data_IF_518900688005
#
_entry.id   IF_518900688005
#
_cell.length_a   1.000
_cell.length_b   1.000
_cell.length_c   1.000
_cell.angle_alpha   90.00
_cell.angle_beta   90.00
_cell.angle_gamma   90.00
#
_symmetry.space_group_name_H-M   'P 1'
#
loop_
_entity.id
_entity.type
_entity.pdbx_description
1 polymer ?
#
# COMPACT_ATOMS: atom_id res chain seq x y z
N UNK A 1 33.36 15.60 -33.16
CA UNK A 1 33.64 15.21 -34.13
C UNK A 1 32.11 14.68 -34.56
N UNK A 2 31.45 15.85 -35.67
CA UNK A 2 30.26 15.26 -35.77
C UNK A 2 30.45 14.83 -36.95
N UNK A 3 29.92 13.52 -36.93
CA UNK A 3 29.79 12.61 -38.35
C UNK A 3 29.35 13.15 -39.37
N UNK A 4 29.33 13.59 -40.30
CA UNK A 4 28.54 14.52 -41.16
C UNK A 4 28.08 13.80 -42.42
N UNK A 5 27.66 12.12 -41.98
CA UNK A 5 27.25 10.73 -42.76
C UNK A 5 25.79 10.57 -42.30
N UNK A 6 24.97 11.31 -41.98
CA UNK A 6 23.53 10.91 -40.90
C UNK A 6 22.84 10.37 -41.91
N UNK A 7 22.53 10.11 -43.34
CA UNK A 7 21.66 9.72 -44.41
C UNK A 7 22.67 8.24 -44.79
N UNK A 8 21.54 7.32 -44.23
CA UNK A 8 22.11 6.41 -45.01
C UNK A 8 22.05 5.96 -46.42
N UNK A 9 22.88 5.31 -46.90
CA UNK A 9 23.46 5.49 -48.17
C UNK A 9 23.11 3.82 -48.60
N UNK A 10 22.85 2.73 -48.16
CA UNK A 10 22.95 1.56 -48.16
C UNK A 10 21.04 1.21 -47.66
N UNK A 11 20.43 0.19 -47.86
CA UNK A 11 19.31 -0.57 -46.77
C UNK A 11 19.58 -1.05 -45.62
N UNK A 12 21.28 -1.76 -45.76
CA UNK A 12 21.15 -1.88 -44.47
C UNK A 12 21.85 -1.03 -43.43
N UNK A 13 22.25 0.53 -43.77
CA UNK A 13 22.86 1.67 -42.83
C UNK A 13 21.61 2.06 -42.14
N UNK A 14 20.35 1.38 -42.20
CA UNK A 14 18.88 2.60 -42.16
C UNK A 14 18.90 1.56 -40.20
N UNK A 15 19.04 2.06 -39.26
CA UNK A 15 18.78 1.45 -37.95
C UNK A 15 17.49 0.76 -37.99
N UNK A 16 18.38 -0.10 -37.45
CA UNK A 16 17.55 -1.57 -37.11
C UNK A 16 17.03 -2.63 -37.98
N UNK A 17 17.73 -2.10 -39.32
CA UNK A 17 17.36 -3.06 -40.93
C UNK A 17 19.03 -3.85 -41.11
N UNK A 18 18.95 -5.06 -40.68
CA UNK A 18 20.40 -5.53 -41.03
C UNK A 18 20.73 -6.17 -42.27
N UNK A 19 21.75 -7.33 -42.58
CA UNK A 19 21.64 -7.28 -43.91
C UNK A 19 20.27 -8.65 -44.53
N UNK A 20 19.64 -9.58 -43.36
CA UNK A 20 18.41 -9.70 -43.68
C UNK A 20 17.35 -9.08 -44.17
N UNK A 21 17.05 -8.21 -43.16
CA UNK A 21 16.08 -7.31 -43.17
C UNK A 21 16.38 -6.42 -44.85
N UNK A 22 17.07 -5.88 -45.18
CA UNK A 22 17.52 -5.37 -46.23
C UNK A 22 17.37 -6.32 -47.05
N UNK A 23 18.05 -7.29 -47.38
CA UNK A 23 17.54 -8.63 -48.65
C UNK A 23 15.77 -8.60 -48.26
N UNK A 24 14.88 -8.59 -47.24
CA UNK A 24 13.54 -8.54 -47.13
C UNK A 24 12.78 -7.33 -48.04
N UNK A 25 13.63 -6.47 -47.76
CA UNK A 25 13.00 -5.15 -48.59
C UNK A 25 13.11 -5.20 -49.87
N UNK A 26 14.45 -5.67 -50.42
CA UNK A 26 14.48 -5.87 -51.57
C UNK A 26 13.86 -6.54 -52.43
N UNK A 27 13.65 -8.01 -51.82
CA UNK A 27 12.54 -9.09 -52.12
C UNK A 27 11.19 -8.42 -52.41
N UNK A 28 10.93 -7.32 -51.32
CA UNK A 28 9.48 -6.64 -51.27
C UNK A 28 9.33 -5.86 -52.60
N UNK A 29 10.46 -5.38 -53.18
CA UNK A 29 10.38 -4.13 -54.36
C UNK A 29 11.09 -3.07 -54.11
N UNK A 30 11.64 -2.54 -53.05
CA UNK A 30 12.53 -1.27 -52.28
C UNK A 30 14.14 -1.58 -52.20
N UNK A 31 14.63 -1.10 -53.27
CA UNK A 31 16.03 -2.12 -54.20
C UNK A 31 17.00 -0.59 -53.41
N UNK A 32 16.11 0.43 -53.46
CA UNK A 32 17.37 1.39 -52.97
C UNK A 32 16.93 2.51 -51.57
N UNK A 33 17.08 3.31 -50.67
CA UNK A 33 17.06 3.81 -49.66
C UNK A 33 15.79 5.12 -50.00
N UNK A 34 16.21 5.86 -51.34
CA UNK A 34 15.07 6.50 -51.52
C UNK A 34 13.75 5.29 -52.28
N UNK A 35 13.66 4.44 -52.66
CA UNK A 35 12.75 3.45 -52.31
C UNK A 35 11.71 3.71 -51.47
N UNK A 36 12.47 3.61 -50.24
CA UNK A 36 12.22 3.48 -48.77
C UNK A 36 11.40 4.37 -48.61
N UNK A 37 12.24 5.68 -48.79
CA UNK A 37 12.09 7.09 -48.83
C UNK A 37 10.30 7.34 -49.38
N UNK A 38 9.94 6.81 -50.45
CA UNK A 38 8.48 6.96 -51.32
C UNK A 38 7.49 6.16 -50.57
N UNK A 39 8.22 5.20 -50.20
CA UNK A 39 6.98 3.74 -49.84
C UNK A 39 6.43 4.16 -48.53
N UNK A 40 5.27 4.13 -48.49
CA UNK A 40 4.37 4.06 -46.98
C UNK A 40 4.97 3.31 -46.13
N UNK A 41 4.30 3.84 -45.15
CA UNK A 41 4.92 2.80 -43.94
C UNK A 41 3.66 1.62 -43.48
N UNK A 42 2.77 1.28 -44.25
CA UNK A 42 2.22 0.31 -44.21
C UNK A 42 2.78 -0.68 -45.78
N UNK A 43 3.40 -0.19 -46.59
CA UNK A 43 4.19 -1.05 -47.54
C UNK A 43 5.26 -1.56 -46.94
N UNK A 44 6.38 -0.24 -46.10
CA UNK A 44 7.24 -1.43 -45.88
C UNK A 44 6.70 -2.43 -44.36
N UNK A 45 5.66 -2.39 -43.94
CA UNK A 45 5.13 -3.07 -43.20
C UNK A 45 5.09 -4.30 -43.86
N UNK A 46 4.47 -4.47 -44.95
CA UNK A 46 4.32 -6.06 -45.53
C UNK A 46 5.53 -6.81 -45.63
N UNK A 47 7.02 -6.24 -45.76
CA UNK A 47 7.96 -6.82 -46.05
C UNK A 47 8.23 -7.59 -44.79
N UNK A 48 8.87 -9.37 -45.23
CA UNK A 48 8.96 -10.33 -44.54
C UNK A 48 10.02 -9.66 -43.11
N UNK A 49 9.51 -9.57 -41.99
CA UNK A 49 10.04 -9.31 -40.43
C UNK A 49 10.17 -7.85 -40.45
N UNK A 50 9.53 -7.06 -41.41
CA UNK A 50 9.33 -5.33 -40.88
C UNK A 50 7.94 -5.37 -40.29
N UNK A 51 7.36 -5.67 -39.11
CA UNK A 51 6.29 -5.24 -38.30
C UNK A 51 5.74 -3.70 -38.43
N UNK A 52 4.93 -3.04 -38.04
CA UNK A 52 4.94 -1.40 -38.03
C UNK A 52 6.09 -1.15 -37.20
N UNK A 53 6.05 -1.11 -36.16
CA UNK A 53 7.01 -0.94 -34.99
C UNK A 53 8.54 -0.76 -35.52
N UNK A 54 8.87 -1.47 -36.99
CA UNK A 54 10.10 -0.87 -37.35
C UNK A 54 10.07 -0.41 -38.89
N UNK A 55 8.77 -0.56 -39.26
CA UNK A 55 8.49 0.36 -40.41
C UNK A 55 8.32 1.76 -40.11
N UNK A 56 7.58 1.78 -38.83
CA UNK A 56 7.68 3.69 -38.72
C UNK A 56 9.30 3.91 -37.97
N UNK A 57 10.09 3.32 -37.32
CA UNK A 57 11.81 4.05 -37.13
C UNK A 57 12.48 3.81 -38.63
N UNK A 58 11.96 2.92 -39.62
CA UNK A 58 12.64 2.90 -41.14
C UNK A 58 12.46 4.29 -41.31
N UNK A 59 11.03 4.95 -41.75
CA UNK A 59 10.41 5.95 -42.25
C UNK A 59 11.46 6.99 -41.18
N UNK A 60 10.97 6.92 -40.04
CA UNK A 60 11.86 8.25 -39.43
C UNK A 60 13.44 8.42 -39.74
N UNK A 61 14.19 6.99 -39.88
CA UNK A 61 15.40 7.15 -40.03
C UNK A 61 15.76 7.77 -41.73
N UNK A 62 15.07 7.30 -42.39
CA UNK A 62 15.07 8.16 -43.78
C UNK A 62 14.16 9.49 -44.28
N UNK A 63 14.13 9.69 -43.15
CA UNK A 63 13.85 11.55 -43.30
C UNK A 63 12.11 11.17 -43.95
N UNK A 64 11.42 10.79 -44.18
CA UNK A 64 10.30 10.37 -45.10
C UNK A 64 8.93 10.70 -44.31
N UNK A 65 9.18 11.39 -43.21
CA UNK A 65 8.20 11.25 -41.98
C UNK A 65 6.60 12.96 -42.97
N UNK A 66 6.26 12.28 -44.05
CA UNK A 66 5.05 12.68 -44.61
C UNK A 66 3.96 12.45 -43.61
N UNK A 67 3.44 13.53 -42.59
CA UNK A 67 2.63 13.51 -41.88
C UNK A 67 1.56 13.73 -42.12
N UNK A 68 0.89 12.55 -43.74
CA UNK A 68 -0.58 13.04 -43.74
C UNK A 68 -1.64 12.68 -42.22
N UNK A 69 -2.40 13.91 -42.50
CA UNK A 69 -3.08 14.82 -41.36
C UNK A 69 -4.71 14.07 -41.93
N UNK A 70 -4.67 12.64 -42.37
CA UNK A 70 -6.03 12.29 -43.07
C UNK A 70 -6.20 10.65 -42.74
N UNK A 71 -5.70 9.99 -41.71
CA UNK A 71 -5.83 8.87 -41.54
C UNK A 71 -6.73 8.97 -40.32
N UNK A 72 -7.99 9.04 -40.46
CA UNK A 72 -9.49 8.67 -40.35
C UNK A 72 -9.17 6.89 -40.33
N UNK A 73 -8.27 6.35 -39.56
CA UNK A 73 -8.59 4.67 -39.24
C UNK A 73 -9.63 5.00 -38.87
N UNK A 74 -10.38 4.03 -39.50
CA UNK A 74 -12.02 3.55 -38.84
C UNK A 74 -11.15 2.56 -37.82
N UNK A 75 -10.73 2.52 -36.77
CA UNK A 75 -10.78 1.33 -35.55
C UNK A 75 -11.75 0.59 -35.37
N UNK A 76 -11.92 0.05 -36.23
CA UNK A 76 -12.63 -1.49 -35.85
C UNK A 76 -12.32 -1.92 -34.44
N UNK A 77 -13.24 -1.27 -33.74
CA UNK A 77 -13.40 -1.44 -32.42
C UNK A 77 -14.23 -3.31 -32.20
N UNK A 78 -12.67 -3.77 -32.46
CA UNK A 78 -12.67 -5.08 -31.81
C UNK A 78 -13.18 -4.92 -30.65
N UNK A 79 -14.92 -5.49 -30.04
CA UNK A 79 -15.39 -5.03 -29.00
C UNK A 79 -14.53 -5.23 -27.89
N UNK A 80 -14.02 -4.81 -27.24
CA UNK A 80 -13.82 -4.75 -25.68
C UNK A 80 -14.89 -3.87 -25.18
N UNK A 81 -16.33 -5.00 -24.75
CA UNK A 81 -17.47 -4.90 -24.21
C UNK A 81 -17.04 -3.18 -23.50
N UNK A 82 -17.83 -2.12 -24.12
CA UNK A 82 -19.01 -1.54 -23.45
C UNK A 82 -19.26 -1.74 -21.74
N UNK A 83 -18.43 -1.88 -20.95
CA UNK A 83 -18.64 -1.91 -19.73
C UNK A 83 -18.28 -0.48 -19.42
N UNK A 84 -19.63 0.08 -20.31
CA UNK A 84 -19.63 1.33 -20.09
C UNK A 84 -20.27 1.66 -18.55
N UNK A 85 -19.08 1.74 -17.66
CA UNK A 85 -19.81 3.23 -16.73
C UNK A 85 -21.30 2.94 -15.97
N UNK A 86 -21.66 2.03 -15.57
CA UNK A 86 -22.95 1.89 -14.89
C UNK A 86 -22.06 2.23 -13.50
N UNK A 87 -21.46 3.38 -13.18
CA UNK A 87 -21.80 3.75 -12.01
C UNK A 87 -23.02 4.36 -11.53
N UNK A 88 -23.94 3.34 -11.24
CA UNK A 88 -24.73 3.78 -10.59
C UNK A 88 -24.55 3.96 -8.88
N UNK A 89 -24.97 5.47 -8.67
CA UNK A 89 -24.77 5.89 -7.16
C UNK A 89 -24.81 5.11 -6.45
N UNK A 90 -24.60 3.58 -6.24
CA UNK A 90 -24.85 3.06 -5.29
C UNK A 90 -23.81 3.37 -3.84
N UNK A 91 -24.79 3.90 -3.11
CA UNK A 91 -24.16 3.86 -1.63
C UNK A 91 -23.29 3.00 -0.87
N UNK A 92 -22.31 3.51 -0.90
CA UNK A 92 -20.85 2.68 -0.28
C UNK A 92 -20.88 2.79 1.33
N UNK A 93 -20.40 2.16 2.03
CA UNK A 93 -19.65 2.59 3.89
C UNK A 93 -18.16 2.21 3.83
N UNK A 94 -17.57 2.33 4.79
CA UNK A 94 -16.21 1.96 5.15
C UNK A 94 -16.70 0.57 6.24
N UNK A 95 -16.27 -0.78 5.71
CA UNK A 95 -16.25 -1.62 7.15
C UNK A 95 -14.99 -2.06 7.16
N UNK A 96 -14.99 -2.73 8.43
CA UNK A 96 -13.08 -2.89 9.03
C UNK A 96 -13.64 -4.54 8.61
N UNK A 97 -12.03 -5.21 8.17
CA UNK A 97 -12.03 -6.59 7.99
C UNK A 97 -12.28 -7.26 9.61
N UNK A 98 -12.67 -8.54 8.97
CA UNK A 98 -12.45 -9.58 9.88
C UNK A 98 -13.40 -9.19 11.11
N UNK A 99 -13.31 -9.47 12.53
CA UNK A 99 -14.01 -10.13 13.51
C UNK A 99 -13.89 -9.05 14.64
N UNK A 100 -14.25 -7.87 13.81
CA UNK A 100 -14.03 -6.19 15.25
C UNK A 100 -14.79 -6.09 16.25
N UNK A 101 -16.29 -7.18 16.48
CA UNK A 101 -16.70 -7.37 17.67
C UNK A 101 -16.88 -8.53 18.34
N UNK A 102 -15.83 -9.37 18.66
CA UNK A 102 -15.04 -10.82 18.93
C UNK A 102 -14.59 -10.30 20.22
N UNK A 103 -15.24 -10.86 21.30
CA UNK A 103 -14.58 -10.45 23.05
C UNK A 103 -14.22 -11.72 23.39
N UNK A 104 -12.94 -11.74 24.51
CA UNK A 104 -12.61 -13.09 24.74
C UNK A 104 -13.53 -13.64 25.94
N UNK A 105 -13.14 -14.72 26.26
CA UNK A 105 -13.73 -15.56 27.12
C UNK A 105 -12.46 -15.52 28.59
N UNK A 106 -13.01 -15.09 29.49
CA UNK A 106 -12.28 -14.30 30.32
C UNK A 106 -13.55 -15.05 31.68
N UNK A 107 -12.51 -15.63 32.98
CA UNK A 107 -12.90 -15.65 34.32
C UNK A 107 -13.37 -14.46 35.04
N UNK A 108 -14.66 -14.92 36.13
CA UNK A 108 -15.02 -14.17 36.79
C UNK A 108 -14.34 -13.17 37.53
N UNK A 109 -12.96 -13.52 37.81
CA UNK A 109 -12.09 -13.02 38.57
C UNK A 109 -11.59 -11.89 37.85
N UNK A 110 -10.88 -12.34 36.64
CA UNK A 110 -10.45 -11.64 35.56
C UNK A 110 -11.48 -10.40 35.26
N UNK A 111 -12.98 -10.95 34.85
CA UNK A 111 -13.69 -9.80 34.44
C UNK A 111 -14.02 -9.08 35.25
N UNK A 112 -13.75 -9.29 36.68
CA UNK A 112 -13.97 -7.98 37.77
C UNK A 112 -12.59 -7.26 38.32
N UNK A 113 -11.49 -8.00 38.10
CA UNK A 113 -10.16 -7.12 37.94
C UNK A 113 -10.16 -6.17 36.90
N UNK A 114 -10.79 -6.28 35.46
CA UNK A 114 -10.60 -5.82 34.89
C UNK A 114 -11.49 -4.46 34.73
N UNK A 115 -12.62 -4.74 35.33
CA UNK A 115 -13.59 -3.74 35.66
C UNK A 115 -12.87 -2.80 36.58
N UNK A 116 -12.32 -3.01 37.74
CA UNK A 116 -11.60 -2.42 39.13
C UNK A 116 -10.42 -1.81 38.49
N UNK A 117 -9.69 -2.66 37.27
CA UNK A 117 -8.98 -1.35 36.30
C UNK A 117 -9.00 -0.50 35.60
N UNK A 118 -10.43 -0.43 35.10
CA UNK A 118 -11.14 0.75 34.44
C UNK A 118 -11.66 1.53 35.13
N UNK A 119 -12.56 1.69 36.58
CA UNK A 119 -12.81 2.20 38.06
C UNK A 119 -11.74 3.13 38.22
N UNK A 120 -10.48 2.73 38.82
CA UNK A 120 -9.51 3.12 39.24
C UNK A 120 -8.83 4.17 38.33
N UNK A 121 -8.71 5.33 38.58
CA UNK A 121 -7.67 5.98 37.73
C UNK A 121 -5.92 5.96 38.46
N UNK A 122 -5.59 5.72 36.88
CA UNK A 122 -4.39 6.13 38.00
C UNK A 122 -3.90 7.24 37.34
N UNK A 123 -3.01 8.34 38.07
CA UNK A 123 -2.39 9.75 37.83
C UNK A 123 -1.24 9.86 36.44
N UNK A 124 -1.83 10.82 35.94
CA UNK A 124 -0.33 11.04 34.83
C UNK A 124 0.80 10.86 34.82
N UNK A 125 1.02 10.49 35.49
CA UNK A 125 2.55 10.78 35.78
C UNK A 125 3.10 11.25 35.21
N UNK A 126 3.14 12.44 34.84
CA UNK A 126 3.99 13.74 34.08
C UNK A 126 5.02 14.20 35.06
N UNK A 127 6.22 14.52 34.31
CA UNK A 127 7.18 15.28 35.27
C UNK A 127 7.14 16.60 35.93
N UNK A 128 7.70 17.00 37.20
CA UNK A 128 6.95 18.11 37.84
C UNK A 128 7.12 19.28 37.01
N UNK A 129 6.44 20.21 37.11
CA UNK A 129 6.74 21.56 36.08
C UNK A 129 7.03 21.38 35.07
N UNK A 130 6.43 19.83 33.92
CA UNK A 130 6.71 19.78 32.78
C UNK A 130 5.40 21.34 32.00
N UNK A 131 4.72 21.30 32.26
CA UNK A 131 3.40 22.61 31.73
C UNK A 131 4.48 23.85 32.22
N UNK A 132 5.38 23.82 32.96
CA UNK A 132 5.73 25.52 33.08
C UNK A 132 6.78 25.97 32.25
N UNK A 133 7.46 25.27 31.48
CA UNK A 133 8.34 25.36 30.32
C UNK A 133 8.63 24.08 29.28
N UNK A 134 8.52 24.69 28.02
CA UNK A 134 8.37 24.10 26.44
C UNK A 134 9.44 22.70 26.77
N UNK A 135 10.85 23.39 27.18
CA UNK A 135 11.86 22.49 26.98
C UNK A 135 11.73 21.73 27.75
N UNK A 136 10.77 21.31 28.90
CA UNK A 136 10.69 20.23 29.83
C UNK A 136 9.38 18.91 28.95
N UNK A 137 9.89 17.71 28.62
CA UNK A 137 8.85 16.96 28.23
C UNK A 137 7.99 16.32 29.34
N UNK A 138 6.70 15.67 29.03
CA UNK A 138 5.88 14.83 30.22
C UNK A 138 6.24 14.12 30.45
N UNK A 139 7.28 13.10 29.81
CA UNK A 139 8.36 12.24 30.31
C UNK A 139 8.69 11.84 31.65
N UNK A 140 8.22 11.14 32.50
CA UNK A 140 8.41 11.23 34.32
C UNK A 140 9.94 10.97 34.34
N UNK A 141 10.60 12.18 35.34
CA UNK A 141 11.70 11.98 35.81
C UNK A 141 11.30 12.28 37.65
N UNK A 142 11.90 10.97 38.42
CA UNK A 142 12.25 11.22 39.69
C UNK A 142 12.55 12.50 40.20
N UNK A 143 11.24 13.36 41.02
CA UNK A 143 11.76 14.62 41.24
C UNK A 143 13.29 14.95 42.32
N UNK A 144 14.39 15.60 41.40
CA UNK A 144 15.52 14.89 42.78
C UNK A 144 15.99 16.01 43.95
N UNK A 145 15.51 17.10 43.78
CA UNK A 145 15.19 18.38 44.16
C UNK A 145 15.08 18.46 45.82
N UNK A 146 16.04 19.10 46.93
CA UNK A 146 15.80 19.32 47.72
C UNK A 146 14.75 19.81 48.09
N UNK A 147 14.16 20.71 47.54
CA UNK A 147 12.97 21.37 48.19
C UNK A 147 11.58 21.40 47.44
N UNK A 148 11.98 19.98 46.63
CA UNK A 148 10.63 19.34 45.23
C UNK A 148 9.79 19.48 45.99
N UNK A 149 8.09 20.15 45.69
CA UNK A 149 7.26 19.95 46.42
C UNK A 149 6.66 18.52 45.85
N UNK A 150 6.50 18.23 45.08
CA UNK A 150 6.52 16.96 44.63
C UNK A 150 6.98 16.01 45.55
N UNK A 151 8.45 16.07 45.33
CA UNK A 151 9.40 14.92 46.16
C UNK A 151 8.88 14.65 47.59
N UNK A 152 8.37 15.54 48.29
CA UNK A 152 7.89 15.92 49.57
C UNK A 152 6.40 15.61 49.90
N UNK A 153 6.28 15.14 49.01
CA UNK A 153 4.57 14.65 48.95
C UNK A 153 3.30 15.78 49.16
N UNK A 154 3.91 16.59 49.12
CA UNK A 154 2.88 18.44 49.23
C UNK A 154 1.53 17.80 48.27
N UNK A 155 0.27 17.53 48.71
CA UNK A 155 -0.69 17.26 48.45
C UNK A 155 -0.87 18.77 47.07
N UNK A 156 -1.54 17.69 45.77
CA UNK A 156 -1.71 18.81 44.68
C UNK A 156 -0.43 19.04 43.61
N UNK A 157 0.66 18.53 44.15
CA UNK A 157 1.63 18.76 43.11
C UNK A 157 2.06 16.93 42.61
N UNK A 158 1.00 16.44 42.41
CA UNK A 158 0.98 15.42 41.43
C UNK A 158 1.59 14.34 42.50
N UNK A 159 1.02 12.93 42.17
CA UNK A 159 1.47 11.46 42.83
C UNK A 159 3.23 11.50 42.24
N UNK A 160 3.89 10.63 42.94
CA UNK A 160 5.00 9.90 42.58
C UNK A 160 4.81 8.60 42.37
N UNK A 161 5.86 8.00 41.42
CA UNK A 161 5.44 6.97 40.69
C UNK A 161 6.03 5.58 42.06
N UNK A 162 5.39 4.89 42.58
CA UNK A 162 5.39 4.24 43.80
C UNK A 162 5.08 2.86 43.52
N UNK A 163 5.05 1.57 43.81
CA UNK A 163 4.92 0.02 43.36
C UNK A 163 2.96 -0.38 44.16
N UNK A 164 2.83 0.47 44.46
CA UNK A 164 1.41 0.65 45.19
C UNK A 164 0.08 0.73 44.13
N UNK A 165 0.52 2.14 42.88
CA UNK A 165 0.05 2.08 41.54
C UNK A 165 -0.17 1.13 40.79
N UNK A 166 0.91 -0.19 40.70
CA UNK A 166 0.62 -1.50 39.99
C UNK A 166 -0.85 -1.79 39.57
N UNK A 167 -1.56 -1.69 38.45
CA UNK A 167 -2.83 -2.58 37.97
C UNK A 167 -2.60 -3.99 38.87
N UNK A 168 -3.41 -4.60 38.96
CA UNK A 168 -3.59 -6.60 39.18
C UNK A 168 -2.65 -7.44 38.61
N UNK A 169 -2.04 -8.16 38.99
CA UNK A 169 -1.23 -9.19 37.98
C UNK A 169 -2.07 -9.69 36.69
N UNK A 170 -3.03 -10.50 36.83
CA UNK A 170 -4.28 -11.24 36.22
C UNK A 170 -4.34 -10.19 35.07
N UNK A 171 -4.74 -8.82 35.38
CA UNK A 171 -4.98 -8.14 33.91
C UNK A 171 -4.37 -6.98 33.37
N UNK A 172 -3.24 -6.85 33.90
CA UNK A 172 -2.54 -6.12 33.58
C UNK A 172 -1.31 -6.51 32.29
N UNK A 173 -1.58 -5.13 31.70
CA UNK A 173 -1.21 -5.87 30.14
C UNK A 173 -2.45 -5.54 28.85
N UNK A 174 -3.60 -6.51 29.37
CA UNK A 174 -4.70 -6.54 28.49
C UNK A 174 -5.23 -5.20 27.93
N UNK A 175 -5.30 -5.42 26.71
CA UNK A 175 -6.52 -4.55 26.03
C UNK A 175 -7.85 -4.05 26.50
N UNK A 176 -8.60 -2.73 26.89
CA UNK A 176 -9.61 -2.61 27.00
C UNK A 176 -10.67 -3.63 27.30
N UNK A 177 -10.53 -4.46 25.77
CA UNK A 177 -11.67 -5.54 25.61
C UNK A 177 -11.42 -6.75 26.41
N UNK A 178 -10.26 -6.98 27.41
CA UNK A 178 -9.76 -8.03 27.77
C UNK A 178 -8.58 -9.29 27.10
N UNK A 179 -8.54 -8.86 26.28
CA UNK A 179 -7.59 -9.52 25.24
C UNK A 179 -6.05 -9.38 25.44
N UNK A 180 -5.03 -10.54 25.88
CA UNK A 180 -3.89 -10.30 25.18
C UNK A 180 -3.67 -9.84 24.11
N UNK A 181 -2.37 -9.21 23.99
CA UNK A 181 -2.25 -8.69 22.64
C UNK A 181 -1.02 -9.04 22.34
N UNK A 182 -1.43 -10.04 21.13
CA UNK A 182 0.03 -10.27 20.14
C UNK A 182 0.27 -9.31 19.09
N UNK A 183 1.66 -9.55 18.95
CA UNK A 183 2.22 -8.57 18.05
C UNK A 183 2.73 -9.70 16.79
N UNK A 184 1.86 -9.11 15.58
CA UNK A 184 1.96 -10.11 14.10
C UNK A 184 3.10 -9.32 13.06
N UNK A 185 3.63 -9.86 12.47
CA UNK A 185 4.42 -9.52 11.07
C UNK A 185 4.12 -10.00 10.54
N UNK A 186 3.79 -11.34 10.23
CA UNK A 186 3.52 -11.95 8.97
C UNK A 186 2.44 -13.26 9.26
N UNK A 187 2.30 -13.94 8.31
CA UNK A 187 1.17 -15.37 8.65
C UNK A 187 1.53 -16.43 9.26
N UNK A 188 2.98 -16.67 9.61
CA UNK A 188 3.45 -17.27 10.21
C UNK A 188 3.16 -17.25 11.99
N UNK A 189 3.27 -16.32 12.32
CA UNK A 189 3.37 -15.31 13.40
C UNK A 189 1.75 -15.43 14.40
N UNK A 190 0.50 -16.00 13.47
CA UNK A 190 -0.49 -16.21 13.76
C UNK A 190 -0.78 -17.84 14.10
N UNK A 191 0.30 -18.55 13.64
CA UNK A 191 0.26 -19.88 14.31
C UNK A 191 0.84 -19.79 15.94
N UNK A 192 -0.56 -20.24 16.54
CA UNK A 192 -0.66 -20.80 18.22
C UNK A 192 -1.20 -19.66 18.92
N UNK A 193 -1.29 -18.42 18.04
CA UNK A 193 -2.49 -17.86 19.57
C UNK A 193 -3.79 -18.29 19.21
N UNK A 194 -4.26 -17.99 20.22
CA UNK A 194 -5.28 -18.52 20.89
C UNK A 194 -6.80 -17.62 20.88
N UNK A 195 -7.54 -18.09 19.95
CA UNK A 195 -8.57 -16.65 19.40
C UNK A 195 -9.73 -16.22 20.55
N UNK A 196 -9.26 -17.04 21.36
CA UNK A 196 -10.55 -16.89 22.47
C UNK A 196 -9.92 -16.22 23.75
N UNK A 197 -8.40 -15.81 24.15
CA UNK A 197 -7.61 -15.09 25.10
C UNK A 197 -6.96 -14.17 24.47
N UNK A 198 -6.54 -14.23 23.29
CA UNK A 198 -5.56 -13.45 22.49
C UNK A 198 -6.15 -12.72 21.40
N UNK A 199 -5.74 -11.63 21.21
CA UNK A 199 -5.93 -10.61 19.82
C UNK A 199 -4.92 -10.49 18.81
N UNK A 200 -4.61 -9.88 17.93
CA UNK A 200 -3.56 -10.10 17.00
C UNK A 200 -3.77 -8.62 17.14
N UNK A 201 -2.28 -7.67 16.77
CA UNK A 201 -1.64 -6.36 16.68
C UNK A 201 -1.13 -6.63 15.59
N UNK A 202 -1.00 -6.12 14.31
CA UNK A 202 0.02 -6.52 12.82
C UNK A 202 0.77 -4.69 13.21
N UNK A 203 1.89 -5.09 13.10
CA UNK A 203 2.86 -4.31 13.45
C UNK A 203 2.84 -3.06 12.10
N UNK A 204 3.28 -1.34 12.45
CA UNK A 204 2.52 -0.72 11.47
C UNK A 204 3.65 -0.93 9.54
N UNK A 205 4.88 -1.68 9.98
CA UNK A 205 5.52 -1.40 9.41
C UNK A 205 5.40 -2.94 7.95
N UNK A 206 4.03 -3.55 8.13
CA UNK A 206 3.67 -4.84 7.34
C UNK A 206 3.17 -3.84 6.39
N UNK A 207 3.32 -3.70 4.78
CA UNK A 207 2.36 -3.29 3.78
C UNK A 207 1.22 -4.01 3.86
N UNK A 208 0.65 -2.87 3.13
CA UNK A 208 -1.09 -3.08 2.48
C UNK A 208 -1.02 -5.04 2.16
N UNK A 209 -0.45 -5.54 1.01
CA UNK A 209 -0.29 -6.87 0.49
C UNK A 209 0.12 -7.73 1.24
N UNK A 210 0.53 -7.47 2.19
CA UNK A 210 0.87 -8.49 3.49
C UNK A 210 -0.22 -8.80 4.65
N UNK A 211 -0.81 -6.98 4.48
CA UNK A 211 -1.65 -7.13 5.95
C UNK A 211 -3.07 -7.68 5.31
N UNK A 212 -3.38 -7.74 4.15
CA UNK A 212 -4.45 -8.67 3.67
C UNK A 212 -4.11 -10.16 3.43
N UNK A 213 -3.27 -10.67 3.39
CA UNK A 213 -3.25 -11.84 4.09
C UNK A 213 -2.70 -12.35 5.44
N UNK A 214 -2.69 -11.92 6.29
CA UNK A 214 -2.78 -12.04 7.23
C UNK A 214 -3.78 -11.48 7.95
N UNK A 215 -4.90 -10.61 7.24
CA UNK A 215 -6.50 -10.45 8.06
C UNK A 215 -7.09 -11.74 7.41
N UNK A 216 -6.81 -11.68 6.52
CA UNK A 216 -7.71 -12.79 5.68
C UNK A 216 -7.64 -14.22 6.33
N UNK A 217 -5.89 -14.60 6.99
CA UNK A 217 -5.87 -16.00 7.66
C UNK A 217 -6.57 -15.88 9.35
N UNK A 218 -6.14 -14.57 9.91
CA UNK A 218 -6.96 -14.78 10.91
C UNK A 218 -8.09 -14.33 11.41
N UNK A 219 -9.11 -14.08 10.40
CA UNK A 219 -10.34 -14.38 10.50
C UNK A 219 -10.88 -15.44 10.24
N UNK A 220 -9.98 -16.23 9.04
CA UNK A 220 -9.99 -18.10 9.29
C UNK A 220 -9.85 -18.65 10.69
N UNK A 221 -9.21 -18.21 11.19
CA UNK A 221 -8.42 -19.01 12.67
C UNK A 221 -9.61 -18.32 13.57
N UNK A 222 -10.23 -17.70 13.49
CA UNK A 222 -11.05 -16.71 14.41
C UNK A 222 -10.59 -15.39 15.22
N UNK A 223 -9.49 -15.00 15.12
CA UNK A 223 -8.14 -14.69 15.62
C UNK A 223 -8.77 -12.75 15.15
N UNK A 224 -8.99 -12.40 16.13
CA UNK A 224 -9.73 -10.79 16.28
C UNK A 224 -8.45 -9.97 15.81
N UNK A 225 -8.44 -9.16 14.82
CA UNK A 225 -6.94 -8.59 14.89
C UNK A 225 -7.82 -6.74 15.26
N UNK A 226 -6.45 -5.99 16.01
CA UNK A 226 -7.58 -4.95 16.72
C UNK A 226 -7.02 -3.37 15.96
N UNK A 227 -6.80 -3.85 14.47
CA UNK A 227 -5.89 -2.35 13.68
C UNK A 227 -6.46 -2.81 12.03
N UNK A 228 -7.51 -3.40 11.94
CA UNK A 228 -8.26 -3.73 11.17
C UNK A 228 -7.72 -2.55 9.85
N UNK A 229 -7.75 -3.15 8.54
CA UNK A 229 -7.84 -2.49 7.29
C UNK A 229 -9.44 -1.78 7.14
N UNK A 230 -10.12 -0.98 6.84
CA UNK A 230 -11.14 -0.47 6.41
C UNK A 230 -10.91 -0.72 4.93
N UNK A 231 -12.21 -1.01 4.28
CA UNK A 231 -12.41 -1.08 3.02
C UNK A 231 -14.00 -0.86 2.56
N UNK A 232 -13.96 -0.10 1.26
CA UNK A 232 -15.73 0.14 1.06
C UNK A 232 -16.42 -1.10 0.63
N UNK A 233 -17.60 -1.37 1.17
CA UNK A 233 -19.04 -2.16 0.66
C UNK A 233 -19.69 -1.63 0.38
N UNK A 234 -20.75 -2.05 -0.77
CA UNK A 234 -21.74 -1.32 -1.16
C UNK A 234 -22.99 -1.72 -0.33
N UNK A 235 -23.51 -0.75 0.06
CA UNK A 235 -24.76 -1.14 1.14
C UNK A 235 -26.16 -1.01 -0.14
N UNK A 236 -27.07 -2.13 0.52
CA UNK A 236 -28.11 -2.63 -0.02
C UNK A 236 -29.27 -1.59 0.67
N UNK A 237 -29.56 -1.15 0.86
CA UNK A 237 -30.94 -0.50 1.07
C UNK A 237 -31.87 -1.40 1.43
N UNK A 238 -31.80 -1.30 2.46
CA UNK A 238 -32.90 -2.49 3.15
C UNK A 238 -34.39 -1.63 3.45
N UNK A 239 -34.97 -1.51 2.26
CA UNK A 239 -36.48 -1.25 2.58
C UNK A 239 -37.54 -2.11 3.62
#
# INVERSE_FOLDING_TARGET
MSDENDTPEELADISGVGPSKAEALAEAGFESVADVQAADQSELAEADGIGNALAARIKADVGGLEVEADTDAEVEEVGGDDEADTDADVETELRARGLTEKTPDLSEDEQRLLQKRRSVNTPQFNRQDYHKKKRTPTSWRRPKGTLSKQRRGIKGKGDTVEAGFRTPTAVRGKHPSGFEEVRVHNTDDLAGVDPDTEAARIASKVGARKRERIEEHAESQGIRVLNPTYVEVEVEDNE
#
